data_IF_627567655959
#
_entry.id   IF_627567655959
#
_cell.length_a   1.000
_cell.length_b   1.000
_cell.length_c   1.000
_cell.angle_alpha   90.00
_cell.angle_beta   90.00
_cell.angle_gamma   90.00
#
_symmetry.space_group_name_H-M   'P 1'
#
loop_
_entity.id
_entity.type
_entity.pdbx_description
1 polymer ?
#
# COMPACT_ATOMS: atom_id res chain seq x y z
N UNK A 1 5.77 14.08 31.85
CA UNK A 1 6.52 12.66 32.11
C UNK A 1 7.10 12.85 30.67
N UNK A 2 8.60 12.51 30.62
CA UNK A 2 8.60 12.24 29.04
C UNK A 2 8.54 10.62 28.49
N UNK A 3 8.08 10.59 27.35
CA UNK A 3 7.98 9.03 26.71
C UNK A 3 8.54 8.88 25.72
N UNK A 4 9.03 7.96 24.90
CA UNK A 4 9.82 7.13 23.96
C UNK A 4 8.76 6.10 23.69
N UNK A 5 8.36 6.47 22.33
CA UNK A 5 7.61 5.13 21.62
C UNK A 5 8.12 4.52 20.76
N UNK A 6 8.36 3.54 20.76
CA UNK A 6 8.55 2.33 19.73
C UNK A 6 7.33 1.91 18.95
N UNK A 7 7.12 2.55 17.39
CA UNK A 7 5.78 1.81 16.82
C UNK A 7 6.57 1.37 15.64
N UNK A 8 5.87 0.15 15.07
CA UNK A 8 6.49 -0.85 13.79
C UNK A 8 5.38 -0.81 12.71
N UNK A 9 5.48 0.11 11.61
CA UNK A 9 4.28 -0.43 10.48
C UNK A 9 5.08 -0.74 8.90
N UNK A 10 4.70 -1.98 8.68
CA UNK A 10 5.74 -1.99 7.21
C UNK A 10 7.23 -2.54 7.76
N UNK A 11 7.31 -3.17 8.73
CA UNK A 11 8.93 -3.78 9.31
C UNK A 11 9.70 -2.32 9.25
N UNK A 12 9.32 -1.12 9.27
CA UNK A 12 9.63 -0.24 9.49
C UNK A 12 9.59 0.62 11.14
N UNK A 13 10.54 0.49 12.13
CA UNK A 13 10.82 0.75 13.36
C UNK A 13 10.67 2.64 13.46
N UNK A 14 9.45 3.04 13.78
CA UNK A 14 9.44 4.43 14.08
C UNK A 14 9.71 4.89 15.63
N UNK A 15 10.43 6.06 16.18
CA UNK A 15 10.71 6.43 17.07
C UNK A 15 9.77 7.94 17.41
N UNK A 16 9.09 7.85 18.55
CA UNK A 16 7.64 9.31 18.90
C UNK A 16 8.27 9.58 20.53
N UNK A 17 8.70 10.79 20.14
CA UNK A 17 8.83 11.47 21.53
C UNK A 17 7.40 11.89 21.75
N UNK A 18 7.05 11.71 23.21
CA UNK A 18 6.10 12.38 23.36
C UNK A 18 6.20 12.70 24.96
N UNK A 19 5.42 14.00 25.35
CA UNK A 19 5.14 14.39 26.86
C UNK A 19 4.25 14.15 27.65
N UNK A 20 3.78 13.72 28.12
CA UNK A 20 2.50 13.17 28.78
C UNK A 20 2.67 12.86 30.22
N UNK A 21 0.81 13.29 30.69
CA UNK A 21 0.79 12.92 32.12
C UNK A 21 0.82 11.02 32.16
N UNK A 22 0.19 10.24 31.70
CA UNK A 22 0.36 8.91 31.97
C UNK A 22 0.22 8.24 31.05
N UNK A 23 0.59 7.08 30.48
CA UNK A 23 1.36 6.00 29.43
C UNK A 23 -0.10 5.68 28.89
N UNK A 24 -1.31 5.79 29.11
CA UNK A 24 -2.78 5.97 28.28
C UNK A 24 -2.90 7.33 26.82
N UNK A 25 -2.20 8.27 27.62
CA UNK A 25 -2.43 9.80 27.25
C UNK A 25 -1.12 9.68 26.35
N UNK A 26 -0.18 8.98 26.42
CA UNK A 26 1.07 9.00 25.72
C UNK A 26 0.98 8.39 24.44
N UNK A 27 0.11 7.49 24.29
CA UNK A 27 -0.57 6.73 23.24
C UNK A 27 -1.61 7.40 22.50
N UNK A 28 -2.61 8.06 23.20
CA UNK A 28 -3.47 8.98 22.54
C UNK A 28 -2.57 9.72 21.71
N UNK A 29 -2.05 10.97 22.36
CA UNK A 29 -0.62 11.37 21.74
C UNK A 29 -0.12 10.85 20.24
N UNK A 30 0.82 9.91 20.77
CA UNK A 30 1.16 9.20 19.41
C UNK A 30 -0.18 9.15 18.34
N UNK A 31 -1.22 8.55 18.44
CA UNK A 31 -2.53 8.04 17.54
C UNK A 31 -2.87 9.56 16.56
N UNK A 32 -3.38 10.45 17.46
CA UNK A 32 -2.79 12.27 17.02
C UNK A 32 -2.26 12.21 16.01
N UNK A 33 -0.68 12.10 16.53
CA UNK A 33 1.00 12.19 15.63
C UNK A 33 0.65 11.70 14.42
N UNK A 34 0.06 10.23 14.43
CA UNK A 34 0.25 9.32 13.10
C UNK A 34 -0.62 9.96 11.83
N UNK A 35 -2.44 10.47 12.59
CA UNK A 35 -3.09 10.87 11.80
C UNK A 35 -2.56 12.37 11.38
N UNK A 36 -2.24 12.97 12.04
CA UNK A 36 -2.06 14.42 11.66
C UNK A 36 -0.90 14.60 10.35
N UNK A 37 0.32 13.51 10.85
CA UNK A 37 1.74 13.07 9.84
C UNK A 37 1.68 12.55 8.95
N UNK A 38 0.36 11.70 8.69
CA UNK A 38 0.29 11.08 7.66
C UNK A 38 -0.67 11.55 7.05
N UNK A 39 -0.54 11.12 5.46
CA UNK A 39 -1.54 11.25 4.26
C UNK A 39 -1.39 10.71 3.19
N UNK A 40 -2.77 9.98 2.92
CA UNK A 40 -2.93 8.97 1.57
C UNK A 40 -2.35 9.95 0.63
N UNK A 41 -1.82 9.19 -0.13
CA UNK A 41 -1.04 10.17 -1.36
C UNK A 41 -1.88 9.48 -2.55
N UNK A 42 -2.05 8.02 -2.69
CA UNK A 42 -2.67 7.69 -3.46
C UNK A 42 -3.22 6.40 -3.18
N UNK A 43 -4.55 5.54 -3.98
CA UNK A 43 -5.69 4.14 -3.62
C UNK A 43 -5.75 3.39 -4.74
N UNK A 44 -4.45 2.74 -5.44
CA UNK A 44 -4.56 1.85 -5.90
C UNK A 44 -5.02 0.47 -5.84
N UNK A 45 -6.04 0.29 -6.66
CA UNK A 45 -6.39 -1.28 -6.59
C UNK A 45 -5.68 -2.19 -7.22
N UNK A 46 -4.85 -3.36 -6.75
CA UNK A 46 -3.62 -3.78 -7.47
C UNK A 46 -5.25 -4.79 -8.10
N UNK A 47 -4.94 -4.52 -9.36
CA UNK A 47 -5.94 -5.15 -10.69
C UNK A 47 -4.84 -6.77 -10.73
N UNK A 48 -5.63 -7.62 -10.21
CA UNK A 48 -5.71 -8.56 -10.57
C UNK A 48 -5.60 -8.89 -12.29
N UNK A 49 -3.89 -9.11 -12.66
CA UNK A 49 -3.37 -8.88 -14.21
C UNK A 49 -4.94 -9.67 -14.84
N UNK A 50 -5.22 -9.44 -16.11
CA UNK A 50 -6.43 -9.85 -16.63
C UNK A 50 -5.49 -10.66 -17.18
N UNK A 51 -5.50 -12.15 -17.21
CA UNK A 51 -5.33 -13.09 -17.62
C UNK A 51 -5.54 -13.66 -18.82
N UNK A 52 -5.75 -12.85 -19.63
CA UNK A 52 -5.96 -13.07 -21.63
C UNK A 52 -4.85 -12.58 -22.46
N UNK A 53 -4.06 -13.58 -22.98
CA UNK A 53 -3.21 -13.40 -24.50
C UNK A 53 -4.86 -13.59 -25.81
N UNK A 54 -5.51 -13.34 -25.32
CA UNK A 54 -6.49 -14.11 -26.46
C UNK A 54 -7.00 -13.53 -27.58
N UNK A 55 -6.40 -11.81 -27.65
CA UNK A 55 -5.79 -11.27 -28.85
C UNK A 55 -5.02 -11.65 -29.99
N UNK A 56 -3.87 -11.96 -29.50
CA UNK A 56 -2.80 -12.12 -30.17
C UNK A 56 -3.16 -13.44 -30.94
N UNK A 57 -3.51 -14.29 -30.34
CA UNK A 57 -3.67 -16.10 -31.45
C UNK A 57 -5.12 -15.63 -32.08
N UNK A 58 -5.97 -14.90 -32.43
CA UNK A 58 -6.94 -14.88 -33.65
C UNK A 58 -6.75 -14.17 -34.08
N UNK A 59 -5.69 -13.55 -34.29
CA UNK A 59 -5.20 -12.95 -35.47
C UNK A 59 -4.07 -13.38 -36.12
N UNK A 60 -3.06 -14.42 -35.71
CA UNK A 60 -2.09 -15.30 -36.02
C UNK A 60 -3.01 -16.73 -36.87
N UNK A 61 -4.31 -17.38 -36.10
CA UNK A 61 -4.86 -18.35 -37.05
C UNK A 61 -5.77 -17.43 -38.26
N UNK A 62 -5.94 -16.24 -38.17
CA UNK A 62 -6.28 -15.56 -39.78
C UNK A 62 -5.96 -15.64 -40.78
N UNK A 63 -4.27 -15.18 -40.42
CA UNK A 63 -3.22 -15.31 -41.20
C UNK A 63 -3.13 -16.76 -41.67
N UNK A 64 -2.74 -17.83 -40.55
CA UNK A 64 -2.27 -19.04 -41.28
C UNK A 64 -3.55 -19.58 -41.98
N UNK A 65 -4.70 -19.60 -41.91
CA UNK A 65 -5.87 -19.69 -42.93
C UNK A 65 -5.86 -19.23 -44.29
N UNK A 66 -5.59 -17.60 -44.52
CA UNK A 66 -5.16 -17.36 -45.73
C UNK A 66 -4.40 -17.50 -46.53
N UNK A 67 -3.04 -17.94 -45.85
CA UNK A 67 -2.06 -18.46 -46.45
C UNK A 67 -1.95 -19.76 -47.03
N UNK A 68 -3.08 -20.73 -46.31
CA UNK A 68 -3.29 -22.11 -46.39
C UNK A 68 -4.65 -22.30 -48.10
N UNK A 69 -5.08 -20.96 -48.78
CA UNK A 69 -6.23 -21.36 -50.12
C UNK A 69 -4.97 -20.49 -51.30
#
# INVERSE_FOLDING_TARGET
>A
MKYLIKIEINDVEFQIHTEASSEREAKDNVWEIIREKTSVKSIETEALAPKDPSLGRKLAEGIRSALLL
#
